data_IF_986544915627
#
_entry.id   IF_986544915627
#
_cell.length_a   1.000
_cell.length_b   1.000
_cell.length_c   1.000
_cell.angle_alpha   90.00
_cell.angle_beta   90.00
_cell.angle_gamma   90.00
#
_symmetry.space_group_name_H-M   'P 1'
#
loop_
_entity.id
_entity.type
_entity.pdbx_description
1 polymer ?
#
# COMPACT_ATOMS: atom_id res chain seq x y z
N UNK A 1 11.72 -26.64 -10.94
CA UNK A 1 12.73 -25.98 -10.60
C UNK A 1 12.83 -25.49 -9.16
N UNK A 2 14.60 -26.05 -8.52
CA UNK A 2 13.95 -25.70 -7.11
C UNK A 2 14.30 -24.58 -6.54
N UNK A 3 12.95 -24.42 -6.13
CA UNK A 3 13.52 -22.87 -5.50
C UNK A 3 14.49 -22.43 -4.14
N UNK A 4 15.36 -22.26 -4.60
CA UNK A 4 16.53 -21.19 -3.87
C UNK A 4 15.81 -20.29 -3.04
N UNK A 5 15.83 -21.03 -1.42
CA UNK A 5 15.64 -19.41 -0.54
C UNK A 5 16.63 -18.29 -0.82
N UNK A 6 16.12 -17.37 -1.07
CA UNK A 6 17.23 -16.31 -1.49
C UNK A 6 18.02 -16.23 0.50
N UNK A 7 19.35 -16.52 0.71
CA UNK A 7 19.73 -16.82 2.03
C UNK A 7 20.69 -15.47 2.18
N UNK A 8 20.39 -14.65 3.31
CA UNK A 8 20.95 -13.08 3.58
C UNK A 8 21.11 -12.80 5.08
N UNK A 9 22.26 -12.65 5.33
CA UNK A 9 22.39 -12.38 6.81
C UNK A 9 21.15 -11.66 7.55
N UNK A 10 20.48 -10.96 6.72
CA UNK A 10 19.54 -9.86 6.97
C UNK A 10 18.40 -11.16 7.38
N UNK A 11 17.71 -12.31 6.64
CA UNK A 11 16.81 -12.81 6.67
C UNK A 11 17.13 -14.02 7.72
N UNK A 12 18.25 -14.60 8.05
CA UNK A 12 18.22 -15.17 9.05
C UNK A 12 18.58 -14.34 10.03
N UNK A 13 18.80 -13.43 10.09
CA UNK A 13 18.75 -12.49 11.64
C UNK A 13 17.26 -12.29 11.77
N UNK A 14 16.44 -12.48 11.05
CA UNK A 14 14.91 -11.68 11.06
C UNK A 14 14.04 -13.16 11.72
N UNK A 15 14.70 -14.47 10.61
CA UNK A 15 13.72 -15.96 11.18
C UNK A 15 14.26 -16.05 12.54
N UNK A 16 15.53 -15.74 12.76
CA UNK A 16 16.31 -16.10 14.42
C UNK A 16 15.21 -15.46 15.13
N UNK A 17 15.40 -14.29 15.06
CA UNK A 17 14.48 -13.11 16.13
C UNK A 17 13.12 -13.89 16.09
N UNK A 18 12.62 -13.55 15.30
CA UNK A 18 11.09 -13.97 15.55
C UNK A 18 10.92 -15.37 15.87
N UNK A 19 11.61 -16.42 16.03
CA UNK A 19 11.64 -17.63 16.40
C UNK A 19 11.92 -17.59 17.61
N UNK A 20 13.00 -16.55 18.09
CA UNK A 20 12.97 -16.12 19.82
C UNK A 20 12.02 -15.49 20.07
N UNK A 21 11.91 -14.78 19.90
CA UNK A 21 10.97 -13.58 20.46
C UNK A 21 9.39 -13.96 20.11
N UNK A 22 8.71 -14.80 19.39
CA UNK A 22 7.44 -14.87 18.92
C UNK A 22 6.67 -15.79 18.94
N UNK A 23 7.35 -16.86 18.10
CA UNK A 23 7.09 -18.28 17.60
C UNK A 23 8.08 -19.19 16.84
N UNK A 24 8.48 -20.25 18.53
CA UNK A 24 9.42 -20.98 17.93
C UNK A 24 9.11 -22.03 16.82
N UNK A 25 7.94 -22.03 16.56
CA UNK A 25 7.94 -23.01 15.05
C UNK A 25 7.82 -22.13 14.23
N UNK A 26 7.80 -20.77 13.74
CA UNK A 26 8.02 -20.11 12.71
C UNK A 26 8.47 -20.55 11.46
N UNK A 27 8.07 -20.83 10.35
CA UNK A 27 8.94 -21.30 9.28
C UNK A 27 8.21 -20.35 8.29
N UNK A 28 9.38 -19.91 7.00
CA UNK A 28 9.05 -19.25 6.03
C UNK A 28 8.20 -19.59 5.32
N UNK A 29 6.73 -19.41 4.87
CA UNK A 29 6.42 -19.96 3.97
C UNK A 29 6.57 -19.38 2.51
N UNK A 30 7.59 -20.38 1.35
CA UNK A 30 7.60 -20.05 0.62
C UNK A 30 6.64 -20.42 -0.40
N UNK A 31 5.86 -19.16 -1.27
CA UNK A 31 5.02 -19.46 -1.93
C UNK A 31 5.76 -19.57 -3.84
N UNK A 32 5.15 -20.85 -4.28
CA UNK A 32 5.79 -21.36 -5.39
C UNK A 32 4.90 -20.54 -6.50
N UNK A 33 4.05 -20.05 -6.33
CA UNK A 33 2.84 -19.44 -6.97
C UNK A 33 1.77 -18.58 -6.10
N UNK A 34 1.27 -17.56 -6.67
CA UNK A 34 0.02 -16.75 -6.41
C UNK A 34 -0.83 -16.47 -7.36
N UNK A 35 -2.63 -16.23 -6.90
CA UNK A 35 -3.49 -16.61 -7.79
C UNK A 35 -3.29 -15.18 -8.73
N UNK A 36 -2.64 -15.27 -9.81
CA UNK A 36 -2.01 -14.05 -10.41
C UNK A 36 -3.18 -13.83 -11.66
N UNK A 37 -3.79 -12.98 -12.00
CA UNK A 37 -4.39 -12.74 -12.97
C UNK A 37 -3.57 -11.78 -14.26
N UNK A 38 -3.14 -12.68 -15.28
CA UNK A 38 -2.20 -11.66 -16.13
C UNK A 38 -3.36 -10.63 -16.92
N UNK A 39 -2.58 -9.69 -17.13
CA UNK A 39 -3.31 -8.67 -17.76
C UNK A 39 -3.63 -8.77 -19.45
N UNK A 40 -5.18 -8.69 -19.72
CA UNK A 40 -5.18 -9.36 -21.00
C UNK A 40 -5.02 -8.38 -22.10
N UNK A 41 -4.95 -6.95 -21.80
CA UNK A 41 -4.88 -5.82 -22.27
C UNK A 41 -4.06 -4.88 -22.47
N UNK A 42 -3.12 -4.24 -22.89
CA UNK A 42 -2.48 -2.77 -22.90
C UNK A 42 -2.88 -1.71 -21.72
N UNK A 43 -1.82 -1.62 -20.68
CA UNK A 43 -2.54 -0.79 -19.73
C UNK A 43 -3.25 0.83 -20.02
N UNK A 44 -2.82 0.93 -21.08
CA UNK A 44 -3.70 2.48 -21.78
C UNK A 44 -5.00 1.95 -22.30
N UNK A 45 -5.63 0.49 -21.88
CA UNK A 45 -6.47 0.40 -22.38
C UNK A 45 -7.48 -0.03 -21.19
N UNK A 46 -6.78 0.14 -19.88
CA UNK A 46 -7.18 -0.63 -18.83
C UNK A 46 -7.46 0.66 -17.74
N UNK A 47 -8.29 0.16 -16.95
CA UNK A 47 -9.03 0.87 -15.70
C UNK A 47 -7.85 0.35 -14.57
N UNK A 48 -7.46 1.52 -13.91
CA UNK A 48 -6.63 1.31 -12.67
C UNK A 48 -7.28 1.56 -11.25
N UNK A 49 -7.22 1.27 -10.54
CA UNK A 49 -7.94 1.22 -9.26
C UNK A 49 -6.67 1.39 -8.46
N UNK A 50 -6.35 2.75 -7.01
CA UNK A 50 -5.96 2.53 -6.14
C UNK A 50 -6.25 2.23 -4.59
N UNK A 51 -5.60 1.30 -4.32
CA UNK A 51 -5.77 0.21 -3.19
C UNK A 51 -4.67 0.76 -2.13
N UNK A 52 -4.60 1.08 -0.97
CA UNK A 52 -3.55 1.34 -0.24
C UNK A 52 -3.84 1.69 1.17
N UNK A 53 -2.66 0.74 2.11
CA UNK A 53 -2.73 0.86 3.38
C UNK A 53 -1.98 1.57 4.47
N UNK A 54 -1.75 2.91 3.94
CA UNK A 54 -0.78 3.54 4.58
C UNK A 54 -1.49 4.94 5.17
N UNK A 55 -2.89 4.82 5.62
CA UNK A 55 -3.71 5.23 6.60
C UNK A 55 -4.18 6.85 6.01
N UNK A 56 -4.52 6.71 4.48
CA UNK A 56 -4.37 8.08 3.95
C UNK A 56 -5.65 8.64 4.65
N UNK A 57 -5.92 9.61 4.20
CA UNK A 57 -7.23 10.45 4.68
C UNK A 57 -7.66 11.44 4.09
N UNK A 58 -9.24 12.03 4.29
CA UNK A 58 -8.76 13.63 3.75
C UNK A 58 -9.09 14.72 4.99
N UNK A 59 -7.89 15.13 5.30
CA UNK A 59 -7.89 16.32 5.61
C UNK A 59 -9.70 17.22 6.46
N UNK A 60 -9.79 17.47 7.18
CA UNK A 60 -11.06 18.29 7.53
C UNK A 60 -12.77 17.21 6.77
N UNK A 61 -12.66 16.30 6.27
CA UNK A 61 -13.71 15.79 5.46
C UNK A 61 -13.85 13.88 6.38
N UNK A 62 -12.71 13.70 6.32
CA UNK A 62 -12.97 12.33 7.06
C UNK A 62 -12.36 12.48 8.43
N UNK A 63 -12.74 11.24 9.47
CA UNK A 63 -11.89 10.94 11.08
C UNK A 63 -10.96 10.20 10.65
N UNK A 64 -9.53 10.34 11.49
CA UNK A 64 -8.71 9.83 11.25
C UNK A 64 -8.60 8.33 11.69
N UNK A 65 -7.85 7.51 11.12
CA UNK A 65 -7.96 6.53 11.95
C UNK A 65 -7.50 6.07 13.16
N UNK A 66 -7.88 4.90 13.78
CA UNK A 66 -7.71 4.37 14.80
C UNK A 66 -6.30 3.88 14.82
N UNK A 67 -5.45 4.63 14.11
CA UNK A 67 -3.82 3.63 13.74
C UNK A 67 -3.10 3.31 15.31
N UNK A 68 -3.46 4.10 16.68
CA UNK A 68 -3.14 2.94 17.96
C UNK A 68 -3.70 2.32 17.95
N UNK A 69 -4.94 1.82 18.20
CA UNK A 69 -5.81 0.61 18.01
C UNK A 69 -4.64 -0.78 17.94
N UNK A 70 -4.40 -1.44 19.00
CA UNK A 70 -4.03 -2.82 18.85
C UNK A 70 -4.80 -3.45 17.99
N UNK A 71 -6.09 -3.94 17.87
CA UNK A 71 -6.53 -4.61 16.91
C UNK A 71 -6.42 -3.73 15.53
N UNK A 72 -6.12 -2.41 15.44
CA UNK A 72 -6.16 -1.90 14.08
C UNK A 72 -7.62 -0.97 13.80
N UNK A 73 -7.82 -0.90 12.87
CA UNK A 73 -8.86 0.01 12.51
C UNK A 73 -9.65 -0.62 10.91
N UNK A 74 -10.64 -1.47 11.46
CA UNK A 74 -11.18 -2.26 10.19
C UNK A 74 -12.31 -1.12 9.51
N UNK A 75 -11.80 0.13 9.52
CA UNK A 75 -12.92 0.93 8.14
C UNK A 75 -12.38 1.14 6.95
N UNK A 76 -12.60 1.59 6.20
CA UNK A 76 -12.01 2.28 5.01
C UNK A 76 -12.08 3.56 4.77
N UNK A 77 -11.57 4.39 4.20
CA UNK A 77 -11.82 6.41 3.53
C UNK A 77 -12.31 5.58 1.88
N UNK A 78 -12.86 6.24 1.38
CA UNK A 78 -13.15 6.65 -0.36
C UNK A 78 -12.70 8.36 -0.51
N UNK A 79 -11.66 7.61 -1.15
CA UNK A 79 -11.17 9.18 -1.90
C UNK A 79 -11.02 9.72 -3.09
N UNK A 80 -12.17 10.68 -3.12
CA UNK A 80 -12.02 11.10 -4.83
C UNK A 80 -11.05 11.07 -5.44
N UNK A 81 -10.70 10.79 -6.35
CA UNK A 81 -9.39 10.39 -7.41
C UNK A 81 -8.94 11.77 -7.70
N UNK A 82 -9.69 12.93 -7.45
CA UNK A 82 -9.52 14.56 -7.69
C UNK A 82 -8.44 14.78 -6.59
N UNK A 83 -8.63 14.60 -5.21
CA UNK A 83 -8.24 14.68 -4.09
C UNK A 83 -6.89 15.63 -4.26
N UNK A 84 -6.50 16.51 -4.06
CA UNK A 84 -5.12 17.40 -3.63
C UNK A 84 -4.29 16.77 -2.78
N UNK A 85 -3.02 16.64 -3.45
CA UNK A 85 -2.13 16.09 -1.95
C UNK A 85 -2.28 16.91 -0.77
N UNK A 86 -2.65 18.18 -0.95
CA UNK A 86 -2.56 19.00 0.70
C UNK A 86 -3.77 18.52 1.23
N UNK A 87 -4.82 17.90 0.80
CA UNK A 87 -5.85 17.57 1.41
C UNK A 87 -5.82 16.07 1.94
N UNK A 88 -4.80 15.22 1.69
CA UNK A 88 -4.38 14.09 2.30
C UNK A 88 -3.52 14.51 3.79
N UNK A 89 -3.64 13.87 4.60
CA UNK A 89 -3.32 13.30 5.97
C UNK A 89 -3.10 11.37 6.11
N UNK A 90 -2.13 11.38 7.17
CA UNK A 90 -1.86 9.97 6.89
C UNK A 90 -1.61 9.82 8.35
N UNK A 91 -2.63 8.53 8.48
CA UNK A 91 -2.82 7.95 10.31
C UNK A 91 -2.14 6.58 10.48
N UNK A 92 -0.50 6.24 10.47
CA UNK A 92 0.23 4.89 10.84
C UNK A 92 0.51 5.25 11.84
N UNK A 93 0.83 4.15 12.54
CA UNK A 93 2.11 4.08 13.85
C UNK A 93 3.49 3.54 13.70
N UNK A 94 3.71 2.83 12.14
CA UNK A 94 4.94 1.99 12.06
C UNK A 94 5.39 2.54 10.87
N UNK A 95 5.57 3.95 10.54
CA UNK A 95 6.73 4.70 9.57
C UNK A 95 6.64 6.39 9.97
N UNK A 96 7.92 6.61 9.61
CA UNK A 96 8.07 8.26 9.84
C UNK A 96 7.68 9.22 8.97
N UNK A 97 6.39 9.80 9.15
CA UNK A 97 5.61 11.08 8.23
C UNK A 97 6.12 11.68 7.59
N UNK A 98 7.36 12.28 8.28
CA UNK A 98 8.07 13.28 7.21
C UNK A 98 7.97 13.40 5.57
N UNK A 99 8.15 11.99 4.99
CA UNK A 99 8.39 11.82 3.58
C UNK A 99 7.13 12.01 3.17
N UNK A 100 5.63 11.47 3.77
CA UNK A 100 4.53 11.55 3.54
C UNK A 100 4.07 13.08 3.73
N UNK A 101 4.52 13.89 4.44
CA UNK A 101 4.34 15.17 5.27
C UNK A 101 4.66 15.98 3.72
N UNK A 102 6.06 15.81 3.37
CA UNK A 102 6.57 16.70 1.91
C UNK A 102 6.16 16.21 0.65
N UNK A 103 5.58 14.72 0.33
CA UNK A 103 5.05 14.93 -0.64
C UNK A 103 4.06 13.54 -0.52
N UNK A 104 2.64 13.83 -0.48
CA UNK A 104 2.05 12.27 -0.14
C UNK A 104 1.90 11.76 -1.27
N UNK A 105 2.28 12.17 -2.42
CA UNK A 105 3.00 10.79 -3.87
C UNK A 105 3.81 9.61 -3.44
N UNK A 106 4.10 9.56 -2.03
CA UNK A 106 4.94 8.83 -1.84
C UNK A 106 4.10 7.66 -1.60
N UNK A 107 3.60 7.86 -0.78
CA UNK A 107 3.01 7.05 0.35
C UNK A 107 1.13 6.75 -0.23
N UNK A 108 0.60 7.74 -1.15
CA UNK A 108 -0.70 7.22 -1.96
C UNK A 108 -0.99 8.18 -2.98
N UNK A 109 -0.31 7.59 -3.96
CA UNK A 109 0.23 8.20 -5.29
C UNK A 109 -0.83 9.27 -6.52
N UNK A 110 -2.57 9.81 -5.81
CA UNK A 110 -3.06 10.13 -6.63
C UNK A 110 -2.56 11.10 -7.36
N UNK A 111 -2.06 12.07 -7.49
CA UNK A 111 -1.70 12.97 -8.08
C UNK A 111 -0.78 12.47 -9.23
N UNK A 112 0.02 11.48 -9.15
CA UNK A 112 0.88 10.45 -9.92
C UNK A 112 0.06 10.24 -10.93
N UNK A 113 -0.79 9.16 -10.81
CA UNK A 113 -1.89 8.31 -11.51
C UNK A 113 -2.55 9.51 -12.07
N UNK A 114 -3.01 10.57 -11.72
CA UNK A 114 -3.88 11.23 -12.62
C UNK A 114 -2.59 11.95 -13.88
N UNK A 115 -1.57 12.17 -13.79
CA UNK A 115 -0.61 12.19 -14.69
C UNK A 115 -0.88 11.38 -15.49
N UNK A 116 -0.20 9.88 -15.47
CA UNK A 116 -0.32 8.91 -16.13
C UNK A 116 -1.78 8.73 -16.94
N UNK A 117 -3.08 9.04 -16.60
CA UNK A 117 -3.64 8.86 -17.38
C UNK A 117 -3.79 10.09 -18.05
N UNK A 118 -3.54 11.15 -17.91
CA UNK A 118 -3.23 12.64 -18.89
C UNK A 118 -2.42 12.12 -19.83
N UNK A 119 -1.45 11.57 -19.67
CA UNK A 119 -0.63 11.03 -20.86
C UNK A 119 -0.84 9.28 -21.34
N UNK A 120 -1.83 9.19 -21.25
CA UNK A 120 -2.44 8.00 -21.58
C UNK A 120 -1.74 6.81 -21.49
N UNK A 121 -0.60 6.27 -20.37
CA UNK A 121 -0.01 5.40 -20.02
C UNK A 121 -0.99 4.47 -19.25
N UNK A 122 -2.40 4.92 -18.84
CA UNK A 122 -2.88 3.74 -18.51
C UNK A 122 -4.77 4.54 -18.66
N UNK A 123 -5.57 3.80 -19.10
CA UNK A 123 -6.79 4.11 -20.07
C UNK A 123 -7.62 5.22 -18.94
N UNK A 124 -7.76 4.27 -17.80
CA UNK A 124 -8.71 5.35 -16.85
C UNK A 124 -8.48 5.37 -15.62
N UNK A 125 -8.05 5.91 -14.32
CA UNK A 125 -7.93 5.83 -13.19
C UNK A 125 -9.55 6.09 -12.49
N UNK A 126 -10.16 5.16 -11.36
CA UNK A 126 -10.80 4.34 -11.30
C UNK A 126 -11.15 5.48 -10.21
N UNK A 127 -12.35 6.22 -10.15
CA UNK A 127 -12.98 6.79 -9.39
C UNK A 127 -13.85 5.75 -8.08
N UNK A 128 -14.14 5.93 -6.76
CA UNK A 128 -13.09 6.40 -5.72
C UNK A 128 -11.85 5.49 -5.34
N UNK A 129 -10.72 6.12 -4.96
CA UNK A 129 -9.52 5.26 -4.55
C UNK A 129 -10.02 5.15 -2.87
N UNK A 130 -8.94 3.69 -2.99
CA UNK A 130 -9.50 3.50 -1.11
C UNK A 130 -8.33 3.20 -0.30
N UNK A 131 -8.47 4.06 0.99
CA UNK A 131 -7.31 3.43 1.76
C UNK A 131 -7.73 2.95 3.42
N UNK A 132 -6.90 2.08 3.78
CA UNK A 132 -7.20 1.57 4.72
C UNK A 132 -6.15 2.22 5.78
#
# INVERSE_FOLDING_TARGET
MTTHLINTEALERSYNTVRQKWDPHFEWVVNESAPWAPLERPLAQTALALVGTCGAYRRGADCPFDAANYYGDPSFKEIPRDTGPGALEFAHTHYDHAHVAQDPNVGFPLGLLRILEAEGVIGRLVDLAISF
#
